data_IF_351352495801
#
_entry.id   IF_351352495801
#
_cell.length_a   1.000
_cell.length_b   1.000
_cell.length_c   1.000
_cell.angle_alpha   90.00
_cell.angle_beta   90.00
_cell.angle_gamma   90.00
#
_symmetry.space_group_name_H-M   'P 1'
#
loop_
_entity.id
_entity.type
_entity.pdbx_description
1 polymer ?
#
# COMPACT_ATOMS: atom_id res chain seq x y z
N UNK A 1 10.70 -14.50 -16.22
CA UNK A 1 10.40 -15.30 -16.16
C UNK A 1 10.09 -16.61 -14.76
N UNK A 2 8.97 -16.90 -14.69
CA UNK A 2 9.17 -18.03 -13.00
C UNK A 2 8.83 -19.01 -13.80
N UNK A 3 9.81 -20.19 -13.44
CA UNK A 3 10.30 -21.46 -13.53
C UNK A 3 9.83 -22.32 -12.57
N UNK A 4 8.86 -23.90 -12.84
CA UNK A 4 7.53 -24.16 -12.23
C UNK A 4 8.26 -25.54 -12.55
N UNK A 5 8.64 -26.22 -11.89
CA UNK A 5 8.17 -27.42 -11.94
C UNK A 5 6.92 -28.25 -11.93
N UNK A 6 6.71 -28.91 -13.16
CA UNK A 6 4.92 -28.80 -13.10
C UNK A 6 5.15 -30.59 -11.80
N UNK A 7 5.75 -31.27 -11.66
CA UNK A 7 5.51 -32.72 -10.60
C UNK A 7 6.09 -32.33 -9.47
N UNK A 8 6.28 -31.29 -9.05
CA UNK A 8 6.38 -31.16 -7.26
C UNK A 8 6.10 -29.56 -7.79
N UNK A 9 5.01 -29.07 -6.36
CA UNK A 9 4.81 -27.57 -6.67
C UNK A 9 6.14 -26.78 -6.30
N UNK A 10 7.42 -27.21 -6.43
CA UNK A 10 8.41 -26.48 -5.82
C UNK A 10 8.90 -24.92 -6.56
N UNK A 11 8.85 -24.09 -6.45
CA UNK A 11 9.48 -22.96 -6.89
C UNK A 11 10.98 -23.23 -6.98
N UNK A 12 11.45 -23.57 -8.41
CA UNK A 12 12.53 -23.98 -8.31
C UNK A 12 13.79 -22.76 -8.08
N UNK A 13 13.19 -21.42 -8.81
CA UNK A 13 13.84 -19.92 -8.72
C UNK A 13 13.47 -19.00 -9.62
N UNK A 14 13.96 -17.59 -9.98
CA UNK A 14 13.23 -16.93 -10.74
C UNK A 14 14.70 -16.56 -12.14
N UNK A 15 14.16 -16.57 -12.80
CA UNK A 15 14.55 -15.84 -14.30
C UNK A 15 14.72 -14.07 -14.09
N UNK A 16 15.44 -13.68 -14.49
CA UNK A 16 15.59 -12.27 -14.40
C UNK A 16 16.65 -11.43 -15.60
N UNK A 17 16.34 -10.19 -16.02
CA UNK A 17 17.56 -9.54 -17.39
C UNK A 17 17.32 -8.66 -16.46
N UNK A 18 18.66 -7.40 -16.27
CA UNK A 18 18.16 -5.98 -15.84
C UNK A 18 18.45 -5.40 -16.97
N UNK A 19 18.18 -3.73 -16.76
CA UNK A 19 18.06 -3.00 -17.92
C UNK A 19 18.68 -1.64 -17.30
N UNK A 20 19.96 -1.42 -17.79
CA UNK A 20 20.59 -0.31 -17.32
C UNK A 20 20.98 0.25 -18.46
N UNK A 21 21.45 1.71 -18.22
CA UNK A 21 21.89 2.73 -19.88
C UNK A 21 21.31 2.31 -21.23
N UNK A 22 20.49 2.05 -21.13
CA UNK A 22 19.33 1.48 -22.33
C UNK A 22 19.85 -0.03 -23.56
N UNK A 23 20.60 -0.38 -22.62
CA UNK A 23 20.73 -2.21 -22.95
C UNK A 23 20.40 -2.82 -21.75
N UNK A 24 20.11 -3.95 -22.80
CA UNK A 24 19.42 -5.15 -21.30
C UNK A 24 20.73 -6.32 -21.11
N UNK A 25 21.58 -6.52 -19.92
CA UNK A 25 22.07 -6.87 -19.49
C UNK A 25 21.97 -8.47 -19.16
N UNK A 26 22.61 -9.59 -19.33
CA UNK A 26 22.65 -10.77 -19.69
C UNK A 26 23.88 -11.38 -19.03
N UNK A 27 23.44 -12.86 -18.08
CA UNK A 27 24.50 -13.35 -17.24
C UNK A 27 25.19 -13.99 -19.09
N UNK A 28 26.48 -13.62 -19.10
CA UNK A 28 27.34 -14.47 -20.60
C UNK A 28 26.39 -14.63 -21.71
N UNK A 29 25.51 -14.44 -21.73
CA UNK A 29 24.62 -14.84 -23.29
C UNK A 29 22.96 -14.82 -22.52
N UNK A 30 22.95 -15.85 -21.09
CA UNK A 30 21.59 -16.14 -20.62
C UNK A 30 21.47 -14.82 -19.65
N UNK A 31 19.61 -15.46 -19.33
CA UNK A 31 18.87 -14.80 -18.11
C UNK A 31 19.72 -14.54 -16.51
N UNK A 32 19.72 -13.99 -15.76
CA UNK A 32 20.00 -13.85 -14.04
C UNK A 32 19.31 -15.26 -13.82
N UNK A 33 19.33 -15.70 -12.83
CA UNK A 33 18.95 -16.80 -12.06
C UNK A 33 19.24 -16.78 -10.47
N UNK A 34 18.16 -16.72 -9.89
CA UNK A 34 18.39 -17.29 -8.55
C UNK A 34 17.95 -17.91 -7.93
N UNK A 35 18.31 -19.49 -7.44
CA UNK A 35 17.76 -19.98 -7.17
C UNK A 35 17.07 -20.14 -6.10
N UNK A 36 15.70 -20.23 -5.99
CA UNK A 36 14.65 -20.51 -4.71
C UNK A 36 15.34 -21.94 -3.98
N UNK A 37 15.83 -22.41 -3.18
CA UNK A 37 16.45 -23.81 -2.82
C UNK A 37 14.82 -24.18 -2.22
N UNK A 38 14.24 -25.20 -2.54
CA UNK A 38 13.15 -25.87 -1.56
C UNK A 38 13.43 -25.97 -0.64
N UNK A 39 13.36 -25.97 0.52
CA UNK A 39 13.70 -26.73 1.85
C UNK A 39 12.78 -27.76 1.87
N UNK A 40 13.47 -29.15 1.71
CA UNK A 40 12.97 -30.34 1.80
C UNK A 40 12.05 -30.54 3.00
N UNK A 41 10.60 -30.74 3.50
CA UNK A 41 10.76 -31.34 4.49
C UNK A 41 11.69 -32.50 5.07
N UNK A 42 12.51 -33.05 5.71
CA UNK A 42 13.11 -33.87 6.14
C UNK A 42 12.33 -34.96 7.09
N UNK A 43 11.65 -35.86 7.09
CA UNK A 43 10.79 -36.64 7.01
C UNK A 43 11.62 -37.47 8.15
N UNK A 44 11.86 -37.02 9.23
CA UNK A 44 12.91 -37.40 10.77
C UNK A 44 12.06 -36.82 11.81
N UNK A 45 11.47 -37.82 12.36
CA UNK A 45 11.39 -37.23 14.19
C UNK A 45 12.63 -37.09 14.44
N UNK A 46 13.06 -35.81 14.69
CA UNK A 46 14.21 -34.65 15.30
C UNK A 46 14.09 -33.67 15.16
N UNK A 47 14.81 -32.72 16.35
CA UNK A 47 14.17 -31.56 16.10
C UNK A 47 14.96 -30.70 15.48
N UNK A 48 13.85 -30.37 14.57
CA UNK A 48 14.08 -30.13 12.94
C UNK A 48 15.07 -28.76 12.98
N UNK A 49 16.02 -28.57 12.18
CA UNK A 49 16.37 -27.54 11.27
C UNK A 49 15.49 -27.26 9.97
N UNK A 50 14.10 -26.90 10.57
CA UNK A 50 12.76 -26.62 10.05
C UNK A 50 13.47 -25.08 10.22
N UNK A 51 13.08 -24.19 9.20
CA UNK A 51 13.15 -22.43 9.19
C UNK A 51 12.56 -21.79 10.23
N UNK A 52 13.12 -21.49 10.96
CA UNK A 52 12.61 -21.02 12.54
C UNK A 52 11.69 -19.95 11.64
N UNK A 53 10.18 -20.34 11.17
CA UNK A 53 9.22 -19.37 11.17
C UNK A 53 9.11 -18.49 12.70
N UNK A 54 9.16 -17.48 12.40
CA UNK A 54 8.30 -16.84 13.66
C UNK A 54 7.40 -16.91 13.95
N UNK A 55 6.59 -18.03 14.03
CA UNK A 55 5.00 -18.40 14.35
C UNK A 55 4.18 -17.78 15.16
N UNK A 56 5.07 -17.23 16.73
CA UNK A 56 4.20 -16.28 17.48
C UNK A 56 3.75 -14.98 16.69
N UNK A 57 4.66 -14.71 16.06
CA UNK A 57 4.49 -13.56 15.13
C UNK A 57 3.54 -13.42 14.61
N UNK A 58 3.48 -14.59 13.48
CA UNK A 58 2.10 -14.62 12.13
C UNK A 58 0.95 -15.02 12.87
N UNK A 59 1.09 -15.59 14.05
CA UNK A 59 0.08 -16.00 15.22
C UNK A 59 -0.83 -14.66 15.74
N UNK A 60 -0.03 -13.79 15.67
CA UNK A 60 0.25 -12.24 16.57
C UNK A 60 -0.65 -11.47 15.19
N UNK A 61 0.09 -11.24 14.59
CA UNK A 61 -0.29 -10.72 13.48
C UNK A 61 -1.84 -11.42 12.87
N UNK A 62 -1.87 -12.47 12.50
CA UNK A 62 -3.72 -13.21 12.35
C UNK A 62 -3.95 -13.00 13.25
N UNK A 63 -3.92 -12.62 14.51
CA UNK A 63 -4.99 -12.44 15.36
C UNK A 63 -5.72 -10.95 15.66
N UNK A 64 -4.59 -10.05 15.63
CA UNK A 64 -4.21 -8.56 15.91
C UNK A 64 -5.27 -7.98 14.02
N UNK A 65 -5.23 -8.73 13.07
CA UNK A 65 -5.41 -8.22 11.58
C UNK A 65 -7.00 -7.92 11.66
N UNK A 66 -7.99 -8.41 12.86
CA UNK A 66 -9.34 -7.29 13.00
C UNK A 66 -9.05 -6.11 13.28
N UNK A 67 -8.44 -6.03 13.99
CA UNK A 67 -8.21 -4.66 14.69
C UNK A 67 -7.27 -3.59 13.45
N UNK A 68 -6.23 -4.09 13.16
CA UNK A 68 -5.46 -3.64 12.41
C UNK A 68 -6.45 -3.00 10.66
N UNK A 69 -7.32 -3.77 10.15
CA UNK A 69 -8.63 -3.24 9.29
C UNK A 69 -9.23 -1.99 9.48
N UNK A 70 -9.55 -2.00 10.61
CA UNK A 70 -10.50 -1.19 11.54
C UNK A 70 -9.80 0.69 10.47
N UNK A 71 -8.06 0.79 10.60
CA UNK A 71 -8.02 2.00 10.03
C UNK A 71 -6.33 1.66 9.68
N UNK A 72 -5.96 2.33 8.82
CA UNK A 72 -3.96 2.59 8.40
C UNK A 72 -3.37 3.05 10.00
N UNK A 73 -3.89 3.95 10.80
CA UNK A 73 -3.19 4.26 11.96
C UNK A 73 -3.18 2.80 12.88
N UNK A 74 -4.45 2.15 13.10
CA UNK A 74 -4.14 0.70 13.84
C UNK A 74 -3.28 -0.18 13.41
N UNK A 75 -3.29 -0.19 11.90
CA UNK A 75 -2.13 -1.26 11.67
C UNK A 75 -0.63 -0.56 11.47
N UNK A 76 -0.47 0.08 11.65
CA UNK A 76 1.04 0.91 11.36
C UNK A 76 1.14 1.30 13.08
N UNK A 77 0.38 1.31 14.24
CA UNK A 77 0.22 1.12 15.51
C UNK A 77 1.18 -0.31 16.08
N UNK A 78 0.05 -1.23 15.31
CA UNK A 78 0.25 -2.50 15.56
C UNK A 78 1.51 -2.96 14.96
N UNK A 79 1.98 -2.51 13.74
CA UNK A 79 3.53 -2.80 12.91
C UNK A 79 4.36 -2.52 14.19
N UNK A 80 4.13 -1.29 14.57
CA UNK A 80 5.90 -0.63 15.54
C UNK A 80 5.55 -1.61 16.60
N UNK A 81 4.33 -1.84 17.35
CA UNK A 81 4.50 -2.79 18.26
C UNK A 81 5.15 -3.79 18.39
N UNK A 82 4.51 -5.00 16.84
CA UNK A 82 5.14 -6.10 16.65
C UNK A 82 6.56 -5.79 16.51
N UNK A 83 6.85 -4.92 15.51
CA UNK A 83 8.63 -4.99 15.00
C UNK A 83 9.21 -4.59 16.40
N UNK A 84 8.47 -4.03 17.33
CA UNK A 84 10.54 -3.36 18.54
C UNK A 84 9.99 -5.12 19.48
N UNK A 85 8.91 -6.16 19.05
CA UNK A 85 9.38 -7.19 19.80
C UNK A 85 9.77 -8.19 19.39
N UNK A 86 9.87 -8.34 17.66
CA UNK A 86 10.45 -9.42 16.77
C UNK A 86 12.06 -8.76 16.64
N UNK A 87 12.41 -7.48 17.00
CA UNK A 87 13.42 -6.80 15.88
C UNK A 87 15.14 -7.52 16.45
N UNK A 88 15.11 -8.35 17.86
CA UNK A 88 16.19 -9.29 17.92
C UNK A 88 15.50 -10.53 17.65
N UNK A 89 15.01 -11.24 16.77
CA UNK A 89 14.40 -12.84 16.10
C UNK A 89 15.32 -12.97 15.40
N UNK A 90 16.60 -11.87 14.50
CA UNK A 90 17.03 -11.94 13.35
C UNK A 90 16.16 -11.37 12.14
N UNK A 91 16.61 -11.85 10.96
CA UNK A 91 16.28 -11.43 9.70
C UNK A 91 14.78 -11.81 9.49
N UNK A 92 14.10 -12.95 9.94
CA UNK A 92 12.71 -13.68 10.14
C UNK A 92 11.72 -13.14 10.45
N UNK A 93 12.08 -12.19 11.65
CA UNK A 93 10.86 -11.23 12.36
C UNK A 93 10.57 -10.07 11.82
N UNK A 94 11.41 -9.20 10.72
CA UNK A 94 11.36 -8.19 10.05
C UNK A 94 10.66 -8.32 8.89
N UNK A 95 11.19 -9.85 8.51
CA UNK A 95 10.28 -10.54 7.32
C UNK A 95 8.82 -10.89 6.93
N UNK A 96 8.62 -11.30 8.54
CA UNK A 96 7.00 -11.27 8.70
C UNK A 96 6.48 -10.21 8.69
N UNK A 97 7.01 -8.82 9.27
CA UNK A 97 6.65 -7.59 9.03
C UNK A 97 6.67 -7.05 7.87
N UNK A 98 7.81 -7.15 7.10
CA UNK A 98 7.52 -7.28 5.64
C UNK A 98 6.21 -7.70 4.84
N UNK A 99 6.28 -9.39 4.75
CA UNK A 99 5.33 -9.90 4.26
C UNK A 99 3.51 -9.22 4.27
N UNK A 100 3.79 -8.50 5.78
CA UNK A 100 2.27 -8.27 5.89
C UNK A 100 2.02 -6.48 5.58
N UNK A 101 3.15 -6.05 5.72
CA UNK A 101 2.75 -4.68 5.25
C UNK A 101 2.63 -4.49 3.43
N UNK A 102 3.17 -5.63 3.24
CA UNK A 102 3.52 -5.84 1.61
C UNK A 102 1.71 -6.32 1.38
N UNK A 103 1.60 -7.28 2.00
CA UNK A 103 0.21 -7.41 1.74
C UNK A 103 -0.59 -6.25 1.71
N UNK A 104 -0.72 -5.34 2.98
CA UNK A 104 -1.63 -3.82 3.10
C UNK A 104 -1.23 -3.27 1.58
N UNK A 105 -0.06 -3.12 0.52
CA UNK A 105 0.41 -2.05 0.15
C UNK A 105 0.03 -2.32 -1.10
N UNK A 106 -0.47 -4.02 -1.58
CA UNK A 106 -0.80 -4.29 -2.63
C UNK A 106 -2.28 -4.65 -2.34
N UNK A 107 -3.22 -3.82 -1.62
CA UNK A 107 -4.44 -3.82 -1.16
C UNK A 107 -5.11 -5.10 -1.00
N UNK A 108 -4.26 -6.32 -0.85
CA UNK A 108 -4.72 -7.53 -0.17
C UNK A 108 -5.55 -7.85 1.09
N UNK A 109 -5.43 -6.74 2.14
CA UNK A 109 -5.66 -6.48 3.07
C UNK A 109 -6.67 -5.22 3.30
N UNK A 110 -6.91 -5.44 3.86
CA UNK A 110 -8.65 -3.93 4.14
C UNK A 110 -7.74 -3.12 4.98
N UNK A 111 -7.90 -1.64 4.23
CA UNK A 111 -7.05 0.14 5.52
C UNK A 111 -8.12 0.31 6.02
N UNK A 112 -9.75 0.21 5.85
CA UNK A 112 -10.33 1.29 6.57
C UNK A 112 -11.83 -0.42 6.79
N UNK A 113 -12.46 -0.10 7.79
CA UNK A 113 -13.52 -1.03 8.24
C UNK A 113 -14.27 -0.13 9.40
N UNK A 114 -15.37 0.53 9.48
CA UNK A 114 -16.59 1.02 9.84
C UNK A 114 -16.01 1.54 11.29
N UNK A 115 -14.68 2.76 10.96
CA UNK A 115 -13.96 3.58 11.56
C UNK A 115 -13.69 4.55 11.04
N UNK A 116 -13.66 5.98 11.78
CA UNK A 116 -13.38 7.20 10.81
C UNK A 116 -12.19 7.41 11.71
N UNK A 117 -10.67 7.99 11.27
CA UNK A 117 -9.71 8.36 11.69
C UNK A 117 -9.07 9.79 11.18
N UNK A 118 -8.71 10.71 11.46
CA UNK A 118 -8.31 11.77 11.02
C UNK A 118 -7.54 11.49 10.26
N UNK A 119 -6.74 12.43 9.25
CA UNK A 119 -5.52 11.99 8.39
C UNK A 119 -4.08 12.26 9.28
N UNK A 120 -4.37 12.87 10.23
CA UNK A 120 -2.82 13.33 11.28
C UNK A 120 -2.77 12.30 12.30
N UNK A 121 -3.77 11.83 12.29
CA UNK A 121 -3.70 10.44 13.38
C UNK A 121 -2.90 9.41 12.39
N UNK A 122 -3.43 9.04 11.66
CA UNK A 122 -2.53 8.15 10.57
C UNK A 122 -1.14 8.21 10.38
N UNK A 123 -0.70 9.87 9.69
CA UNK A 123 0.34 10.32 9.90
C UNK A 123 1.06 10.07 11.35
N UNK A 124 0.71 10.55 12.44
CA UNK A 124 1.29 10.24 13.46
C UNK A 124 1.74 8.57 14.08
N UNK A 125 0.85 7.88 13.38
CA UNK A 125 1.09 6.25 13.64
C UNK A 125 2.37 6.26 12.61
N UNK A 126 2.12 6.61 11.52
CA UNK A 126 3.03 6.38 10.50
C UNK A 126 4.54 6.60 10.66
N UNK A 127 4.70 8.17 11.34
CA UNK A 127 5.60 8.49 11.80
C UNK A 127 6.40 8.00 12.71
N UNK A 128 5.55 7.54 13.89
CA UNK A 128 5.70 6.53 14.65
C UNK A 128 7.09 5.31 14.50
N UNK A 129 5.78 5.23 13.59
CA UNK A 129 6.36 3.45 12.94
C UNK A 129 7.78 4.09 11.97
N UNK A 130 7.81 4.83 11.07
CA UNK A 130 8.86 5.18 9.93
C UNK A 130 10.56 5.77 11.38
N UNK A 131 9.94 6.03 12.26
CA UNK A 131 11.23 6.82 13.25
C UNK A 131 11.53 5.18 13.85
N UNK A 132 10.54 4.27 13.78
CA UNK A 132 11.47 2.60 14.61
C UNK A 132 12.40 2.26 13.61
N UNK A 133 11.83 2.18 12.42
CA UNK A 133 12.66 1.55 11.29
C UNK A 133 13.79 2.39 11.15
N UNK A 134 13.61 3.60 10.88
CA UNK A 134 15.18 4.23 10.84
C UNK A 134 16.41 4.10 11.86
N UNK A 135 15.59 3.99 13.21
CA UNK A 135 16.66 3.64 14.49
C UNK A 135 17.51 2.45 14.11
N UNK A 136 16.24 1.39 14.02
CA UNK A 136 16.80 0.10 13.63
C UNK A 136 17.55 -0.40 12.05
N UNK A 137 17.63 0.73 11.14
CA UNK A 137 18.23 0.67 10.37
C UNK A 137 19.92 1.04 10.37
N UNK A 138 19.83 1.98 11.36
CA UNK A 138 21.14 2.65 11.99
C UNK A 138 22.04 1.66 12.70
N UNK A 139 20.53 0.97 13.44
CA UNK A 139 21.98 0.06 14.71
C UNK A 139 22.20 -1.26 14.26
N UNK A 140 20.99 -2.08 12.91
CA UNK A 140 21.32 -3.49 12.62
C UNK A 140 21.42 -3.25 11.30
N UNK A 141 22.93 -3.89 10.95
CA UNK A 141 24.19 -3.75 9.84
C UNK A 141 23.09 -4.77 8.67
N UNK A 142 22.58 -5.60 8.90
CA UNK A 142 22.54 -6.65 8.35
C UNK A 142 20.84 -6.85 7.76
N UNK A 143 19.91 -6.23 8.43
CA UNK A 143 19.05 -5.79 8.23
C UNK A 143 18.50 -5.23 7.33
N UNK A 144 19.08 -3.71 6.94
CA UNK A 144 19.71 -3.17 6.05
C UNK A 144 18.30 -3.05 5.13
N UNK A 145 18.33 -4.10 4.07
CA UNK A 145 18.11 -3.75 3.20
C UNK A 145 16.48 -4.60 3.25
N UNK A 146 16.24 -5.53 4.25
CA UNK A 146 14.64 -6.03 4.62
C UNK A 146 13.99 -4.37 5.03
N UNK A 147 14.91 -3.71 5.95
CA UNK A 147 14.07 -2.30 6.56
C UNK A 147 14.04 -1.39 5.33
N UNK A 148 14.32 -1.53 4.18
CA UNK A 148 14.28 -0.60 3.34
C UNK A 148 13.15 -1.08 2.50
N UNK A 149 13.19 -2.08 2.41
CA UNK A 149 11.85 -3.19 1.49
C UNK A 149 10.56 -2.80 2.76
N UNK A 150 10.45 -2.31 3.74
CA UNK A 150 9.59 -2.26 4.86
C UNK A 150 9.23 -1.09 4.49
N UNK A 151 9.74 -0.17 4.49
CA UNK A 151 10.07 1.09 4.31
C UNK A 151 9.47 2.06 3.26
N UNK A 152 9.60 0.88 1.90
CA UNK A 152 9.11 1.21 0.69
C UNK A 152 7.09 0.48 0.93
N UNK A 153 6.92 0.58 2.13
CA UNK A 153 5.61 -0.10 1.75
C UNK A 153 4.74 0.56 2.62
N UNK A 154 5.13 1.65 3.34
CA UNK A 154 4.63 2.55 4.65
C UNK A 154 4.36 3.96 3.95
N UNK A 155 4.83 4.01 2.77
CA UNK A 155 4.97 5.42 2.29
C UNK A 155 5.34 6.48 3.39
N UNK A 156 5.88 8.05 2.52
CA UNK A 156 6.34 9.19 3.18
C UNK A 156 5.83 9.98 4.53
N UNK A 157 4.57 9.53 4.96
CA UNK A 157 3.83 10.40 6.27
C UNK A 157 4.00 11.56 5.60
N UNK A 158 3.15 12.70 6.29
CA UNK A 158 2.72 13.74 6.03
C UNK A 158 3.07 15.00 7.68
N UNK A 159 3.69 15.80 7.67
CA UNK A 159 4.21 16.43 8.56
C UNK A 159 3.31 17.66 9.05
N UNK A 160 2.58 17.59 9.97
CA UNK A 160 2.52 18.48 10.94
C UNK A 160 0.47 18.86 10.01
N UNK A 161 0.38 20.22 9.34
CA UNK A 161 -1.04 20.29 9.13
C UNK A 161 -0.79 20.07 7.55
N UNK A 162 0.21 19.48 6.87
CA UNK A 162 0.42 19.51 5.62
C UNK A 162 -1.09 18.62 4.68
N UNK A 163 -1.50 17.75 5.78
CA UNK A 163 -3.15 16.84 4.81
C UNK A 163 -3.96 17.73 5.09
N UNK A 164 -3.93 18.65 5.81
CA UNK A 164 -4.85 19.85 6.23
C UNK A 164 -5.19 20.96 4.85
N UNK A 165 -3.92 21.37 4.86
CA UNK A 165 -3.39 22.75 3.99
C UNK A 165 -4.09 21.87 2.39
N UNK A 166 -3.29 20.46 2.11
CA UNK A 166 -3.76 20.07 0.87
C UNK A 166 -5.54 20.25 0.67
N UNK A 167 -6.01 19.51 1.75
CA UNK A 167 -7.60 19.36 1.57
C UNK A 167 -8.32 20.92 1.67
N UNK A 168 -7.82 21.84 2.61
CA UNK A 168 -8.44 23.13 2.39
C UNK A 168 -7.96 23.72 1.13
N UNK A 169 -6.78 23.68 0.36
CA UNK A 169 -6.76 24.04 -1.30
C UNK A 169 -7.69 23.32 -1.97
N UNK A 170 -7.81 21.70 -2.11
CA UNK A 170 -9.25 21.15 -3.19
C UNK A 170 -10.17 21.59 -2.58
N UNK A 171 -10.69 22.34 -1.49
CA UNK A 171 -11.75 23.16 -1.50
C UNK A 171 -11.89 24.15 -1.57
N UNK A 172 -10.46 25.01 -2.00
CA UNK A 172 -10.82 26.41 -2.77
C UNK A 172 -10.92 26.03 -4.26
N UNK A 173 -9.84 24.83 -4.43
CA UNK A 173 -10.61 24.75 -6.12
C UNK A 173 -11.66 24.68 -6.27
N UNK A 174 -12.89 23.28 -5.33
CA UNK A 174 -13.73 22.96 -5.87
C UNK A 174 -14.63 24.64 -5.92
N UNK A 175 -14.69 25.40 -4.80
CA UNK A 175 -15.07 26.92 -4.83
C UNK A 175 -15.11 27.73 -5.76
N UNK A 176 -14.03 27.81 -6.43
CA UNK A 176 -13.78 28.70 -7.35
C UNK A 176 -13.97 28.13 -9.08
N UNK A 177 -14.14 26.95 -8.82
CA UNK A 177 -14.80 26.51 -10.15
C UNK A 177 -16.22 26.02 -10.08
N UNK A 178 -16.98 26.42 -9.26
CA UNK A 178 -18.20 25.59 -8.76
C UNK A 178 -18.89 24.20 -8.67
N UNK A 179 -18.22 23.73 -7.99
CA UNK A 179 -17.81 22.12 -8.16
C UNK A 179 -17.70 21.18 -7.12
N UNK A 180 -18.42 22.08 -5.95
CA UNK A 180 -18.22 21.72 -4.67
C UNK A 180 -19.77 20.12 -4.76
N UNK A 181 -20.92 20.43 -4.98
CA UNK A 181 -21.86 19.19 -4.99
C UNK A 181 -21.62 17.99 -5.63
N UNK A 182 -22.20 16.78 -4.81
CA UNK A 182 -22.09 15.35 -5.78
C UNK A 182 -21.10 14.90 -5.10
N UNK A 183 -20.52 14.49 -6.24
CA UNK A 183 -19.32 13.34 -5.82
C UNK A 183 -17.96 13.82 -5.53
N UNK A 184 -18.14 15.50 -5.88
CA UNK A 184 -16.87 16.41 -4.92
C UNK A 184 -17.40 16.73 -3.70
N UNK A 185 -18.18 16.60 -3.36
CA UNK A 185 -18.47 17.03 -1.84
C UNK A 185 -18.17 15.56 -1.11
N UNK A 186 -18.35 14.39 -1.56
CA UNK A 186 -18.92 13.32 -0.73
C UNK A 186 -17.19 12.82 -1.01
N UNK A 187 -17.00 12.79 -1.63
CA UNK A 187 -14.84 12.66 -1.87
C UNK A 187 -14.27 13.54 -0.74
N UNK A 188 -14.42 14.71 -0.85
CA UNK A 188 -13.84 15.81 0.09
C UNK A 188 -14.32 15.38 1.22
N UNK A 189 -15.37 15.14 1.22
CA UNK A 189 -16.20 14.51 2.73
C UNK A 189 -15.07 13.36 3.09
N UNK A 190 -14.84 12.50 2.40
CA UNK A 190 -14.00 11.20 2.94
C UNK A 190 -12.83 11.50 3.18
N UNK A 191 -12.25 12.20 2.38
CA UNK A 191 -10.68 13.33 3.01
C UNK A 191 -10.71 13.25 4.35
N UNK A 192 -11.89 13.97 4.96
CA UNK A 192 -11.59 14.44 6.39
C UNK A 192 -11.39 13.16 7.25
N UNK A 193 -11.76 11.91 7.04
CA UNK A 193 -12.31 11.06 8.42
C UNK A 193 -11.42 9.69 7.39
N UNK A 194 -10.97 9.17 6.06
CA UNK A 194 -10.82 8.05 5.65
C UNK A 194 -9.46 8.21 4.94
N UNK A 195 -8.41 8.84 4.32
CA UNK A 195 -7.56 9.12 3.65
C UNK A 195 -6.86 8.04 3.27
N UNK A 196 -6.96 7.64 2.01
CA UNK A 196 -6.16 6.38 1.68
C UNK A 196 -5.07 7.01 0.51
N UNK A 197 -4.38 5.79 0.19
CA UNK A 197 -3.26 6.42 -0.94
C UNK A 197 -4.24 6.24 -2.66
N UNK A 198 -5.07 5.50 -2.29
CA UNK A 198 -6.28 5.31 -3.54
C UNK A 198 -6.93 6.51 -3.78
N UNK A 199 -6.55 7.53 -2.82
CA UNK A 199 -7.43 9.11 -3.14
C UNK A 199 -7.01 9.80 -4.20
N UNK A 200 -5.07 9.33 -4.46
CA UNK A 200 -4.28 10.20 -5.36
C UNK A 200 -4.58 9.53 -6.51
N UNK A 201 -5.22 8.47 -7.09
CA UNK A 201 -5.49 7.61 -8.20
C UNK A 201 -6.86 8.39 -8.40
N UNK A 202 -8.21 8.21 -7.43
CA UNK A 202 -9.05 9.15 -7.58
C UNK A 202 -9.34 10.78 -8.43
N UNK A 203 -8.21 11.60 -7.61
CA UNK A 203 -7.54 12.81 -7.84
C UNK A 203 -7.38 12.66 -9.50
N UNK A 204 -6.69 11.78 -9.78
CA UNK A 204 -5.88 11.35 -11.31
C UNK A 204 -6.83 11.49 -12.24
N UNK A 205 -7.73 10.49 -11.97
CA UNK A 205 -9.10 10.16 -12.71
C UNK A 205 -9.84 11.23 -12.79
N UNK A 206 -10.25 12.62 -12.00
CA UNK A 206 -11.20 13.38 -12.09
C UNK A 206 -10.57 14.44 -13.18
N UNK A 207 -8.88 14.33 -12.54
CA UNK A 207 -8.58 15.38 -13.51
C UNK A 207 -8.45 14.85 -15.48
N UNK A 208 -8.13 13.49 -15.67
CA UNK A 208 -8.23 13.30 -16.74
C UNK A 208 -9.78 13.21 -16.86
N UNK A 209 -11.00 13.30 -16.31
CA UNK A 209 -12.12 13.05 -16.83
C UNK A 209 -12.01 14.91 -17.24
N UNK A 210 -11.73 15.52 -16.06
CA UNK A 210 -11.45 17.21 -17.08
C UNK A 210 -11.09 17.11 -18.12
N UNK A 211 -9.85 16.86 -17.85
CA UNK A 211 -9.40 17.21 -19.25
C UNK A 211 -9.63 16.17 -20.59
N UNK A 212 -10.33 15.47 -20.23
CA UNK A 212 -10.80 14.84 -21.73
C UNK A 212 -12.83 15.53 -21.97
N UNK A 213 -11.98 16.85 -21.28
CA UNK A 213 -13.90 17.31 -22.04
C UNK A 213 -14.95 16.79 -21.32
N UNK A 214 -15.23 15.82 -20.08
CA UNK A 214 -15.97 15.01 -19.47
C UNK A 214 -16.14 13.57 -20.08
N UNK A 215 -15.02 12.81 -20.12
CA UNK A 215 -15.75 11.38 -21.08
C UNK A 215 -15.39 10.81 -19.87
N UNK A 216 -16.61 10.33 -19.43
CA UNK A 216 -16.71 9.35 -18.45
C UNK A 216 -15.85 7.81 -18.35
N UNK A 217 -15.57 7.47 -20.08
CA UNK A 217 -14.66 6.71 -19.89
C UNK A 217 -13.53 6.76 -19.80
N UNK A 218 -13.19 7.69 -19.92
CA UNK A 218 -11.66 8.08 -19.56
C UNK A 218 -11.15 8.04 -17.89
N UNK A 219 -12.42 9.03 -17.19
CA UNK A 219 -12.77 8.18 -16.07
C UNK A 219 -12.97 7.01 -15.60
N UNK A 220 -13.36 6.17 -15.74
CA UNK A 220 -13.44 4.88 -15.43
C UNK A 220 -12.35 4.14 -15.99
N UNK A 221 -11.71 4.27 -17.11
CA UNK A 221 -10.37 3.67 -17.67
C UNK A 221 -9.16 4.03 -16.95
N UNK A 222 -8.81 5.20 -15.90
CA UNK A 222 -7.94 5.84 -15.24
C UNK A 222 -7.81 4.83 -14.21
N UNK A 223 -9.21 5.09 -13.29
CA UNK A 223 -9.70 4.08 -11.94
C UNK A 223 -9.37 2.56 -12.32
N UNK A 224 -10.00 1.78 -13.25
CA UNK A 224 -9.81 0.21 -13.96
C UNK A 224 -8.48 0.16 -13.94
N UNK A 225 -7.88 0.61 -14.57
CA UNK A 225 -5.92 0.95 -15.07
C UNK A 225 -5.29 0.59 -14.11
N UNK A 226 -5.78 1.09 -12.53
CA UNK A 226 -4.92 1.00 -11.09
C UNK A 226 -6.04 0.40 -10.67
N UNK A 227 -6.51 -0.82 -10.85
CA UNK A 227 -7.83 -1.38 -9.62
C UNK A 227 -8.25 -1.09 -8.64
N UNK A 228 -8.98 -0.06 -9.27
CA UNK A 228 -10.29 0.79 -8.83
C UNK A 228 -11.13 0.53 -9.29
N UNK A 229 -11.72 -0.86 -9.31
CA UNK A 229 -13.41 -1.21 -9.88
C UNK A 229 -14.22 -0.40 -9.02
N UNK A 230 -15.93 -0.44 -9.76
CA UNK A 230 -16.88 0.46 -9.18
C UNK A 230 -17.20 -0.54 -8.02
N UNK A 231 -17.09 -2.18 -8.04
CA UNK A 231 -17.19 -3.08 -6.74
C UNK A 231 -16.12 -2.89 -5.78
N UNK A 232 -15.08 -2.28 -5.79
CA UNK A 232 -14.31 -1.76 -4.66
C UNK A 232 -14.51 -0.99 -4.10
N UNK A 233 -14.98 0.54 -4.40
CA UNK A 233 -14.81 1.57 -4.41
C UNK A 233 -16.63 1.77 -3.48
N UNK A 234 -17.62 1.03 -4.12
CA UNK A 234 -18.27 0.52 -2.89
C UNK A 234 -18.22 0.35 -1.71
N UNK A 235 -16.97 -1.16 -1.84
CA UNK A 235 -16.86 -1.73 -0.46
C UNK A 235 -16.32 -1.45 0.44
N UNK A 236 -15.39 0.14 -0.05
CA UNK A 236 -14.17 0.71 0.83
C UNK A 236 -15.21 1.70 1.57
N UNK A 237 -16.59 2.07 1.24
CA UNK A 237 -17.35 3.13 1.75
C UNK A 237 -18.39 3.10 1.65
N UNK A 238 -19.42 3.21 3.02
CA UNK A 238 -20.31 3.73 3.10
C UNK A 238 -20.89 4.45 1.86
N UNK A 239 -21.98 4.91 1.39
CA UNK A 239 -21.98 5.09 -0.21
C UNK A 239 -21.66 6.02 -0.62
N UNK A 240 -20.28 6.50 -1.06
CA UNK A 240 -19.37 7.54 -1.88
C UNK A 240 -20.09 7.86 -3.19
N UNK A 241 -20.72 6.41 -3.79
CA UNK A 241 -20.92 6.53 -4.89
C UNK A 241 -22.14 6.21 -5.92
N UNK A 242 -23.58 6.85 -5.29
CA UNK A 242 -25.02 6.28 -5.28
C UNK A 242 -25.49 7.09 -6.65
N UNK A 243 -24.46 8.26 -7.24
CA UNK A 243 -24.75 8.97 -8.07
C UNK A 243 -23.60 9.44 -8.68
N UNK A 244 -23.23 8.69 -9.89
CA UNK A 244 -22.20 9.52 -10.83
C UNK A 244 -22.77 9.81 -11.78
N UNK A 245 -24.17 9.53 -12.04
CA UNK A 245 -25.14 10.93 -12.82
C UNK A 245 -24.88 12.39 -12.06
N UNK A 246 -24.66 12.36 -11.13
CA UNK A 246 -24.32 13.98 -10.60
C UNK A 246 -22.72 14.49 -10.29
N UNK A 247 -22.29 14.06 -11.27
CA UNK A 247 -20.84 14.79 -10.81
C UNK A 247 -20.89 15.73 -11.82
N UNK A 248 -20.19 16.97 -10.93
CA UNK A 248 -20.65 18.29 -11.39
C UNK A 248 -19.80 18.30 -12.61
N UNK A 249 -20.69 18.97 -13.28
CA UNK A 249 -19.98 19.36 -14.33
C UNK A 249 -18.74 20.68 -14.54
N UNK A 250 -17.58 20.44 -14.02
CA UNK A 250 -16.03 20.94 -14.05
C UNK A 250 -16.23 21.82 -14.83
N UNK A 251 -16.07 22.97 -15.08
CA UNK A 251 -15.48 24.32 -16.19
C UNK A 251 -14.71 23.93 -16.77
N UNK A 252 -13.97 24.04 -17.57
CA UNK A 252 -12.48 23.93 -18.54
C UNK A 252 -11.56 25.26 -17.52
N UNK A 253 -11.83 25.83 -16.67
CA UNK A 253 -10.88 26.49 -16.08
C UNK A 253 -10.42 26.22 -15.54
N UNK A 254 -10.73 24.54 -14.78
CA UNK A 254 -9.64 23.37 -13.80
C UNK A 254 -8.25 23.78 -14.22
N UNK A 255 -7.90 24.53 -15.27
CA UNK A 255 -6.08 24.22 -16.17
C UNK A 255 -5.51 24.92 -16.08
N UNK A 256 -6.14 26.30 -16.21
CA UNK A 256 -5.05 27.30 -15.69
C UNK A 256 -3.67 28.01 -14.91
N UNK A 257 -3.33 26.42 -13.97
CA UNK A 257 -2.12 27.08 -13.59
C UNK A 257 -1.14 25.44 -13.32
#
# INVERSE_FOLDING_TARGET
>A
FVDINPKGRNLMGVQFVLWSGGFWLKNNGSNFYISLKSVKPTSGKGEGYGTKICKWLLDEISEREKDAERSLMHRFSIAKELTEQCKNEGELGLIGILVWLRFMACRQLCWNKNYNVKPREISAAQDKFTDLLERLYTEQQDDREILRLILATVGRGGQGDVGQRIRDEILILQRNNHCKNGMMEEWHQKLHNNSSPDDVIICQALLDYAKSNFDINVYWRTLNSNGLTNAYLQAMTAPLFQNLNSMPKLKKDLFMI
#
